data_IF_580974462079
#
_entry.id   IF_580974462079
#
_cell.length_a   1.000
_cell.length_b   1.000
_cell.length_c   1.000
_cell.angle_alpha   90.00
_cell.angle_beta   90.00
_cell.angle_gamma   90.00
#
_symmetry.space_group_name_H-M   'P 1'
#
loop_
_entity.id
_entity.type
_entity.pdbx_description
1 polymer ?
#
# COMPACT_ATOMS: atom_id res chain seq x y z
N UNK A 1 -38.00 36.42 -10.57
CA UNK A 1 -39.21 35.46 -10.76
C UNK A 1 -39.09 34.88 -9.23
N UNK A 2 -39.55 35.34 -8.07
CA UNK A 2 -39.90 35.02 -6.74
C UNK A 2 -39.88 33.80 -6.25
N UNK A 3 -40.86 32.98 -7.37
CA UNK A 3 -41.96 31.57 -7.21
C UNK A 3 -40.91 30.08 -6.70
N UNK A 4 -39.61 30.45 -7.57
CA UNK A 4 -38.77 28.99 -7.90
C UNK A 4 -37.99 29.07 -5.94
N UNK A 5 -37.90 29.52 -4.90
CA UNK A 5 -37.22 29.78 -3.85
C UNK A 5 -37.91 28.28 -2.81
N UNK A 6 -36.74 27.58 -2.14
CA UNK A 6 -37.50 26.67 -1.12
C UNK A 6 -37.48 26.89 -0.14
N UNK A 7 -38.86 26.35 0.68
CA UNK A 7 -39.18 27.26 1.98
C UNK A 7 -37.81 27.21 2.89
N UNK A 8 -37.80 28.22 3.68
CA UNK A 8 -36.45 28.28 4.27
C UNK A 8 -34.73 28.57 4.10
N UNK A 9 -34.38 28.13 2.64
CA UNK A 9 -33.21 28.65 2.34
C UNK A 9 -33.25 29.37 0.92
N UNK A 10 -32.25 30.19 0.63
CA UNK A 10 -31.60 30.90 -0.61
C UNK A 10 -31.13 29.90 -1.12
N UNK A 11 -30.26 28.64 -0.81
CA UNK A 11 -29.42 28.28 -1.46
C UNK A 11 -30.63 26.54 -2.26
N UNK A 12 -29.91 26.23 -3.17
CA UNK A 12 -30.68 25.57 -3.83
C UNK A 12 -29.48 23.64 -3.51
N UNK A 13 -30.61 22.75 -3.57
CA UNK A 13 -29.12 21.70 -3.45
C UNK A 13 -28.83 21.10 -4.30
N UNK A 14 -27.30 21.15 -4.78
CA UNK A 14 -26.82 20.60 -5.55
C UNK A 14 -26.38 18.91 -5.30
N UNK A 15 -27.08 17.81 -5.95
CA UNK A 15 -26.96 16.62 -5.74
C UNK A 15 -26.06 16.18 -6.91
N UNK A 16 -25.32 15.58 -6.31
CA UNK A 16 -24.08 14.88 -7.59
C UNK A 16 -23.99 13.44 -7.36
N UNK A 17 -24.24 12.28 -8.16
CA UNK A 17 -23.93 10.92 -7.82
C UNK A 17 -23.09 10.56 -8.78
N UNK A 18 -21.89 10.13 -7.94
CA UNK A 18 -20.77 9.49 -8.98
C UNK A 18 -20.80 8.31 -8.92
N UNK A 19 -20.76 7.84 -10.35
CA UNK A 19 -20.75 5.76 -10.71
C UNK A 19 -18.96 5.61 -9.77
N UNK A 20 -18.30 5.48 -8.62
CA UNK A 20 -17.31 5.29 -8.60
C UNK A 20 -17.09 3.55 -8.54
N UNK A 21 -17.22 2.89 -9.97
CA UNK A 21 -17.55 1.77 -11.03
C UNK A 21 -15.81 1.76 -11.25
N UNK A 22 -14.81 1.79 -10.17
CA UNK A 22 -12.98 1.52 -10.49
C UNK A 22 -13.25 0.38 -10.82
N UNK A 23 -12.98 -0.36 -11.96
CA UNK A 23 -12.62 -1.59 -12.25
C UNK A 23 -11.49 -2.09 -10.80
N UNK A 24 -12.23 -3.02 -10.06
CA UNK A 24 -11.22 -3.19 -9.00
C UNK A 24 -10.05 -4.36 -10.22
N UNK A 25 -8.48 -3.84 -9.46
CA UNK A 25 -7.42 -4.46 -10.16
C UNK A 25 -7.58 -5.92 -9.58
N UNK A 26 -7.24 -6.81 -10.65
CA UNK A 26 -7.31 -8.23 -10.00
C UNK A 26 -6.26 -8.28 -8.83
N UNK A 27 -7.04 -8.12 -8.31
CA UNK A 27 -5.63 -8.76 -6.96
C UNK A 27 -4.55 -9.54 -7.36
N UNK A 28 -3.43 -9.75 -7.83
CA UNK A 28 -2.39 -10.50 -7.76
C UNK A 28 -2.19 -10.69 -6.75
N UNK A 29 -2.11 -12.64 -6.84
CA UNK A 29 -1.90 -12.85 -5.21
C UNK A 29 -0.69 -12.50 -4.70
N UNK A 30 -0.08 -11.93 -3.37
CA UNK A 30 1.05 -11.56 -3.13
C UNK A 30 1.27 -12.61 -2.60
N UNK A 31 2.51 -12.92 -2.23
CA UNK A 31 3.55 -14.02 -1.26
C UNK A 31 3.21 -13.65 0.00
N UNK A 32 2.57 -15.06 0.95
CA UNK A 32 2.08 -14.87 2.43
C UNK A 32 3.51 -15.50 3.19
N UNK A 33 4.32 -14.27 3.04
CA UNK A 33 5.98 -14.85 3.55
C UNK A 33 5.79 -15.04 5.33
N UNK A 34 4.46 -14.49 5.94
CA UNK A 34 4.19 -14.70 7.18
C UNK A 34 4.28 -15.89 7.71
N UNK A 35 3.11 -16.72 6.72
CA UNK A 35 2.80 -18.59 6.98
C UNK A 35 3.76 -19.21 6.23
N UNK A 36 4.65 -18.46 5.51
CA UNK A 36 5.93 -19.63 4.99
C UNK A 36 6.93 -20.42 6.17
N UNK A 37 6.31 -21.85 6.05
CA UNK A 37 7.85 -22.68 6.61
C UNK A 37 9.17 -22.01 6.47
N UNK A 38 9.82 -21.25 7.83
CA UNK A 38 10.60 -20.77 6.82
C UNK A 38 11.93 -21.43 7.32
N UNK A 39 12.02 -22.62 7.89
CA UNK A 39 12.64 -23.84 7.84
C UNK A 39 12.78 -24.38 6.87
N UNK A 40 11.90 -24.79 6.21
CA UNK A 40 11.50 -25.66 4.78
C UNK A 40 12.18 -24.47 4.00
N UNK A 41 11.09 -23.33 3.86
CA UNK A 41 12.21 -22.12 2.87
C UNK A 41 13.93 -22.28 3.08
N UNK A 42 14.41 -22.07 3.80
CA UNK A 42 15.48 -21.87 4.02
C UNK A 42 15.95 -22.84 3.76
N UNK A 43 16.10 -24.47 4.05
CA UNK A 43 16.80 -25.47 3.72
C UNK A 43 16.88 -25.76 2.10
N UNK A 44 15.45 -25.28 0.93
CA UNK A 44 15.13 -25.23 -0.17
C UNK A 44 16.43 -24.53 -0.49
N UNK A 45 16.28 -23.49 0.00
CA UNK A 45 16.97 -21.76 -0.78
C UNK A 45 18.37 -22.34 -0.43
N UNK A 46 18.79 -22.71 0.44
CA UNK A 46 20.04 -23.35 0.56
C UNK A 46 21.15 -24.09 -0.23
N UNK A 47 20.21 -25.46 -0.51
CA UNK A 47 20.24 -25.84 -1.59
C UNK A 47 20.09 -25.93 -2.84
N UNK A 48 19.45 -24.81 -3.13
CA UNK A 48 19.31 -24.30 -4.92
C UNK A 48 20.62 -23.33 -4.51
N UNK A 49 21.05 -22.39 -3.47
CA UNK A 49 22.16 -21.89 -4.04
C UNK A 49 23.51 -22.67 -3.86
N UNK A 50 23.57 -23.42 -3.19
CA UNK A 50 24.89 -24.57 -3.26
C UNK A 50 24.77 -24.97 -4.42
N UNK A 51 23.63 -25.39 -5.00
CA UNK A 51 23.75 -25.78 -6.47
C UNK A 51 24.01 -25.03 -7.71
N UNK A 52 23.93 -24.04 -7.53
CA UNK A 52 24.24 -22.79 -8.12
C UNK A 52 25.44 -22.50 -8.49
N UNK A 53 26.59 -22.78 -7.59
CA UNK A 53 27.85 -22.41 -8.13
C UNK A 53 28.17 -20.96 -7.79
N UNK A 54 27.65 -20.08 -7.39
CA UNK A 54 28.08 -18.75 -7.50
C UNK A 54 29.35 -18.47 -7.36
N UNK A 55 30.26 -18.20 -8.54
CA UNK A 55 31.36 -17.56 -8.80
C UNK A 55 31.33 -16.01 -9.07
N UNK A 56 32.62 -15.30 -8.69
CA UNK A 56 32.57 -13.89 -9.43
C UNK A 56 32.95 -13.68 -11.05
N UNK A 57 31.68 -13.40 -11.50
CA UNK A 57 31.53 -13.31 -12.82
C UNK A 57 32.83 -12.91 -14.08
N UNK A 58 32.71 -13.02 -14.83
CA UNK A 58 34.14 -12.92 -15.74
C UNK A 58 34.10 -11.38 -16.55
N UNK A 59 32.56 -11.35 -16.67
CA UNK A 59 31.95 -10.22 -17.95
C UNK A 59 30.39 -10.38 -17.70
N UNK A 60 29.84 -8.75 -18.49
CA UNK A 60 28.85 -8.71 -18.49
C UNK A 60 27.71 -9.58 -18.18
N UNK A 61 28.00 -10.88 -19.30
CA UNK A 61 26.96 -11.29 -19.76
C UNK A 61 26.76 -12.27 -18.95
N UNK A 62 28.10 -13.01 -18.41
CA UNK A 62 28.36 -13.96 -17.07
C UNK A 62 27.10 -13.58 -16.32
N UNK A 63 27.53 -11.98 -15.47
CA UNK A 63 26.82 -11.65 -14.38
C UNK A 63 25.24 -11.32 -14.88
N UNK A 64 25.00 -11.52 -16.04
CA UNK A 64 23.46 -11.12 -16.26
C UNK A 64 22.92 -12.96 -16.23
N UNK A 65 23.48 -14.01 -17.13
CA UNK A 65 23.39 -14.48 -16.82
C UNK A 65 23.10 -15.78 -15.31
N UNK A 66 24.07 -15.18 -14.22
CA UNK A 66 24.17 -15.50 -12.82
C UNK A 66 22.66 -14.81 -12.15
N UNK A 67 22.86 -13.66 -12.72
CA UNK A 67 21.32 -13.05 -11.55
C UNK A 67 20.07 -13.43 -12.05
N UNK A 68 19.78 -14.10 -13.48
CA UNK A 68 18.55 -14.41 -13.73
C UNK A 68 18.62 -15.98 -13.49
N UNK A 69 19.65 -17.02 -13.04
CA UNK A 69 19.68 -17.87 -12.75
C UNK A 69 19.03 -17.97 -11.13
N UNK A 70 19.55 -16.26 -10.07
CA UNK A 70 19.80 -16.72 -9.37
C UNK A 70 18.07 -16.07 -8.85
N UNK A 71 17.18 -15.17 -10.06
CA UNK A 71 16.45 -14.60 -9.64
C UNK A 71 15.00 -15.59 -10.13
N UNK A 72 15.43 -16.61 -11.34
CA UNK A 72 14.48 -18.06 -11.19
C UNK A 72 14.98 -18.89 -9.86
N UNK A 73 15.24 -18.86 -9.17
CA UNK A 73 15.70 -19.81 -7.91
C UNK A 73 14.73 -19.72 -6.85
N UNK A 74 14.66 -17.96 -6.84
CA UNK A 74 14.12 -16.99 -5.65
C UNK A 74 12.87 -17.52 -6.04
N UNK A 75 12.39 -17.29 -7.29
CA UNK A 75 10.99 -16.82 -7.83
C UNK A 75 10.20 -18.43 -8.29
N UNK A 76 10.96 -19.46 -8.37
CA UNK A 76 10.40 -20.76 -8.30
C UNK A 76 10.27 -20.79 -6.95
N UNK A 77 11.09 -21.23 -5.80
CA UNK A 77 10.94 -21.11 -4.52
C UNK A 77 9.67 -20.50 -3.57
N UNK A 78 10.05 -19.11 -3.85
CA UNK A 78 8.65 -18.25 -3.67
C UNK A 78 7.10 -18.64 -4.15
N UNK A 79 7.11 -19.29 -5.42
CA UNK A 79 5.80 -20.02 -6.12
C UNK A 79 5.47 -21.62 -5.68
N UNK A 80 6.69 -22.14 -5.17
CA UNK A 80 6.80 -23.81 -4.78
C UNK A 80 5.97 -23.70 -3.44
N UNK A 81 6.47 -22.33 -2.46
CA UNK A 81 6.18 -22.16 -0.89
C UNK A 81 5.70 -21.82 -0.13
N UNK A 82 4.79 -20.73 -0.86
CA UNK A 82 4.19 -19.56 0.01
C UNK A 82 2.71 -19.68 -0.29
N UNK A 83 1.56 -20.06 0.95
CA UNK A 83 0.55 -20.70 0.80
C UNK A 83 -0.74 -19.51 -0.10
N UNK A 84 -0.34 -18.73 -0.34
CA UNK A 84 -1.54 -17.77 -0.99
C UNK A 84 -0.88 -18.09 -2.61
N UNK A 85 0.25 -18.34 -3.22
CA UNK A 85 -0.06 -18.71 -4.30
C UNK A 85 -0.17 -20.53 -4.60
N UNK A 86 0.26 -20.91 -4.16
CA UNK A 86 -0.34 -22.46 -4.06
C UNK A 86 -1.94 -22.37 -3.91
N UNK A 87 -2.30 -21.83 -3.09
CA UNK A 87 -4.12 -21.54 -2.79
C UNK A 87 -4.71 -21.23 -4.44
N UNK A 88 -3.66 -20.05 -4.87
CA UNK A 88 -4.26 -19.49 -6.34
C UNK A 88 -4.06 -20.17 -7.35
N UNK A 89 -3.00 -20.75 -7.30
CA UNK A 89 -2.36 -22.19 -8.59
C UNK A 89 -3.74 -23.21 -8.49
N UNK A 90 -3.75 -23.73 -7.11
CA UNK A 90 -5.00 -24.71 -7.08
C UNK A 90 -6.52 -23.96 -7.50
N UNK A 91 -6.91 -23.02 -7.10
CA UNK A 91 -8.07 -22.48 -7.55
C UNK A 91 -7.93 -22.15 -9.13
N UNK A 92 -7.27 -21.63 -10.31
CA UNK A 92 -7.01 -21.43 -11.37
C UNK A 92 -6.88 -22.73 -12.22
N UNK A 93 -6.35 -24.09 -11.69
CA UNK A 93 -6.36 -25.21 -12.09
C UNK A 93 -7.89 -25.92 -11.99
N UNK A 94 -8.64 -25.69 -10.67
CA UNK A 94 -10.19 -26.58 -10.65
C UNK A 94 -10.80 -25.27 -10.09
N UNK A 95 -11.31 -24.64 -10.67
CA UNK A 95 -12.21 -23.86 -10.59
C UNK A 95 -13.51 -24.62 -9.81
N UNK A 96 -14.02 -23.64 -8.69
CA UNK A 96 -14.88 -24.27 -7.93
C UNK A 96 -15.08 -25.37 -6.90
N UNK A 97 -13.54 -26.00 -6.88
CA UNK A 97 -13.33 -27.10 -6.18
C UNK A 97 -13.31 -27.04 -4.73
N UNK A 98 -13.34 -26.76 -3.85
CA UNK A 98 -12.93 -26.75 -2.41
C UNK A 98 -11.85 -27.75 -2.45
N UNK A 99 -10.60 -27.16 -1.72
CA UNK A 99 -9.22 -28.06 -0.63
C UNK A 99 -8.80 -27.80 -0.04
N UNK A 100 -8.15 -28.56 0.99
CA UNK A 100 -7.64 -27.77 2.66
C UNK A 100 -6.54 -27.00 2.24
N UNK A 101 -5.84 -26.76 0.88
CA UNK A 101 -4.95 -25.46 0.79
C UNK A 101 -5.42 -24.26 0.91
N UNK A 102 -6.76 -24.50 0.42
CA UNK A 102 -7.56 -23.08 0.38
C UNK A 102 -8.34 -22.48 1.78
N UNK A 103 -8.88 -23.70 2.65
CA UNK A 103 -8.61 -23.35 3.85
C UNK A 103 -8.13 -22.87 4.59
N UNK A 104 -6.76 -23.25 4.26
CA UNK A 104 -5.58 -23.05 5.34
C UNK A 104 -5.35 -21.75 4.66
N UNK A 105 -5.28 -20.76 3.06
CA UNK A 105 -5.12 -19.50 3.27
C UNK A 105 -6.12 -18.84 4.24
N UNK A 106 -7.08 -19.32 3.73
CA UNK A 106 -8.54 -18.14 4.00
C UNK A 106 -7.94 -18.42 5.54
N UNK A 107 -8.01 -19.59 6.63
CA UNK A 107 -7.46 -19.22 8.29
C UNK A 107 -6.25 -18.06 8.21
N UNK A 108 -4.92 -18.52 7.14
CA UNK A 108 -3.91 -17.32 7.34
C UNK A 108 -4.46 -15.93 7.24
N UNK A 109 -5.15 -15.82 5.99
CA UNK A 109 -5.40 -14.34 5.51
C UNK A 109 -6.34 -13.68 6.83
N UNK A 110 -7.14 -14.60 7.44
CA UNK A 110 -8.08 -14.21 8.29
C UNK A 110 -7.75 -14.00 9.79
N UNK A 111 -6.44 -14.93 10.10
CA UNK A 111 -5.66 -14.55 11.31
C UNK A 111 -4.70 -13.20 11.20
N UNK A 112 -4.61 -12.97 9.95
CA UNK A 112 -3.54 -11.94 9.61
C UNK A 112 -4.02 -11.16 9.92
N UNK A 113 -5.52 -10.19 9.61
CA UNK A 113 -6.15 -9.38 9.84
C UNK A 113 -6.23 -9.43 11.15
N UNK A 114 -6.77 -10.32 11.95
CA UNK A 114 -6.76 -10.08 13.08
C UNK A 114 -6.07 -9.66 14.43
N UNK A 115 -4.90 -10.54 13.85
CA UNK A 115 -3.39 -9.96 14.33
C UNK A 115 -2.87 -8.54 14.06
N UNK A 116 -2.95 -8.19 12.78
CA UNK A 116 -3.21 -6.21 12.38
C UNK A 116 -4.02 -5.53 13.65
N UNK A 117 -5.02 -6.13 13.51
CA UNK A 117 -6.40 -5.15 14.54
C UNK A 117 -6.10 -5.50 15.55
N UNK A 118 -5.13 -6.25 16.31
CA UNK A 118 -5.04 -6.34 17.69
C UNK A 118 -3.85 -5.42 17.76
N UNK A 119 -2.67 -5.74 16.83
CA UNK A 119 -1.62 -4.80 16.98
C UNK A 119 -1.99 -3.61 17.04
N UNK A 120 -3.05 -3.32 16.18
CA UNK A 120 -3.42 -1.37 16.07
C UNK A 120 -3.86 -1.16 17.53
N UNK A 121 -5.06 -1.96 17.82
CA UNK A 121 -5.54 -1.61 19.03
C UNK A 121 -4.54 -1.78 20.49
N UNK A 122 -4.25 -2.82 20.66
CA UNK A 122 -2.73 -2.91 21.47
C UNK A 122 -2.02 -1.68 21.68
N UNK A 123 -1.80 -0.82 20.12
CA UNK A 123 -0.40 0.12 20.20
C UNK A 123 -1.55 1.39 20.81
N UNK A 124 -2.83 1.35 20.25
CA UNK A 124 -3.80 2.58 20.54
C UNK A 124 -4.05 3.01 21.89
N UNK A 125 -3.86 1.73 22.72
CA UNK A 125 -4.21 1.39 23.96
C UNK A 125 -3.12 2.14 24.65
N UNK A 126 -1.77 1.08 24.57
CA UNK A 126 -0.69 1.86 25.22
C UNK A 126 -0.26 3.14 24.73
N UNK A 127 -0.67 3.95 23.48
CA UNK A 127 0.14 5.48 23.88
C UNK A 127 -1.56 6.22 24.33
N UNK A 128 -2.74 5.96 24.33
CA UNK A 128 -3.48 6.67 25.39
C UNK A 128 -2.85 6.18 26.92
N UNK A 129 -2.42 5.09 27.47
CA UNK A 129 -2.08 4.84 28.64
C UNK A 129 -0.73 5.83 28.72
N UNK A 130 0.19 6.00 28.05
CA UNK A 130 1.76 6.60 28.31
C UNK A 130 1.54 7.71 28.03
N UNK A 131 0.66 8.50 27.28
CA UNK A 131 0.72 10.14 27.12
C UNK A 131 0.53 11.14 28.01
N UNK A 132 1.18 12.23 27.51
CA UNK A 132 0.60 13.20 28.74
C UNK A 132 -0.51 14.49 28.08
N UNK A 133 -0.26 15.89 28.39
CA UNK A 133 -1.26 16.27 28.67
C UNK A 133 -1.54 16.69 27.07
N UNK A 134 -0.38 17.41 26.41
CA UNK A 134 -0.54 17.48 24.90
C UNK A 134 -1.03 15.90 24.05
N UNK A 135 -0.64 14.88 23.97
CA UNK A 135 -1.61 13.86 23.69
C UNK A 135 -2.38 13.39 23.87
N UNK A 136 -2.89 13.77 24.90
CA UNK A 136 -4.66 13.82 25.27
C UNK A 136 -5.24 15.00 24.32
N UNK A 137 -4.85 16.04 24.23
CA UNK A 137 -5.23 16.59 22.75
C UNK A 137 -5.37 16.18 21.51
N UNK A 138 -4.03 15.59 20.84
CA UNK A 138 -4.20 14.88 20.35
C UNK A 138 -4.92 13.86 19.87
N UNK A 139 -5.34 12.73 20.85
CA UNK A 139 -6.48 12.05 21.04
C UNK A 139 -7.82 12.70 20.78
N UNK A 140 -8.37 13.14 21.22
CA UNK A 140 -9.72 14.26 21.39
C UNK A 140 -9.48 14.38 20.04
N UNK A 141 -8.61 14.77 19.14
CA UNK A 141 -8.54 15.06 17.82
C UNK A 141 -8.92 14.14 16.83
N UNK A 142 -7.81 12.83 17.00
CA UNK A 142 -8.63 11.91 16.65
C UNK A 142 -9.73 11.27 16.47
N UNK A 143 -10.32 11.20 17.68
CA UNK A 143 -11.85 10.56 18.16
C UNK A 143 -12.78 11.75 17.46
N UNK A 144 -12.39 13.19 17.47
CA UNK A 144 -13.81 14.01 17.51
C UNK A 144 -13.27 14.24 15.49
N UNK A 145 -12.20 14.21 15.15
CA UNK A 145 -12.29 13.93 13.51
C UNK A 145 -13.62 13.09 13.23
N UNK A 146 -14.62 13.58 12.84
CA UNK A 146 -15.56 12.52 11.78
C UNK A 146 -15.24 11.63 10.75
N UNK A 147 -15.79 10.55 11.05
CA UNK A 147 -14.57 9.53 10.26
C UNK A 147 -14.91 9.87 8.75
N UNK A 148 -14.11 10.35 8.17
CA UNK A 148 -14.10 10.27 6.83
C UNK A 148 -13.05 8.80 6.42
N UNK A 149 -13.85 7.67 6.09
CA UNK A 149 -13.77 6.26 5.65
C UNK A 149 -12.12 6.07 5.61
N UNK A 150 -11.68 5.73 6.14
CA UNK A 150 -10.10 5.19 6.88
C UNK A 150 -9.32 5.55 6.12
N UNK A 151 -8.81 6.15 5.20
CA UNK A 151 -8.03 6.45 3.91
C UNK A 151 -7.49 7.76 4.01
N UNK A 152 -8.21 8.77 4.70
CA UNK A 152 -7.91 10.18 4.58
C UNK A 152 -7.47 10.88 5.62
N UNK A 153 -6.73 10.46 6.66
CA UNK A 153 -5.89 11.92 7.56
C UNK A 153 -4.90 11.77 6.28
N UNK A 154 -5.60 13.48 5.50
CA UNK A 154 -4.82 13.50 4.32
C UNK A 154 -3.45 14.70 5.24
N UNK A 155 -2.52 14.31 4.61
CA UNK A 155 -1.40 14.79 4.42
C UNK A 155 -1.46 16.64 5.00
N UNK A 156 -0.66 16.93 6.18
CA UNK A 156 -0.89 18.37 7.18
C UNK A 156 -0.56 18.77 6.56
N UNK A 157 -1.40 20.32 6.49
CA UNK A 157 -1.37 21.39 5.79
C UNK A 157 0.44 21.76 5.37
N UNK A 158 0.15 21.71 4.04
CA UNK A 158 1.89 21.95 3.62
C UNK A 158 2.61 23.23 3.90
N UNK A 159 4.05 23.59 4.14
CA UNK A 159 4.05 25.34 3.80
C UNK A 159 5.13 25.21 2.88
N UNK A 160 5.02 25.97 2.15
CA UNK A 160 5.54 26.03 0.20
C UNK A 160 6.03 27.08 0.14
N UNK A 161 7.28 27.37 0.26
CA UNK A 161 8.33 28.49 -0.13
C UNK A 161 7.93 28.95 -1.60
N UNK A 162 7.40 30.26 -1.35
CA UNK A 162 7.60 30.71 -3.04
C UNK A 162 8.55 31.81 -3.78
N UNK A 163 8.53 32.28 -4.90
CA UNK A 163 10.03 32.38 -5.16
C UNK A 163 10.35 33.88 -4.83
N UNK A 164 9.40 34.43 -3.83
CA UNK A 164 9.79 35.80 -3.08
C UNK A 164 9.82 35.55 -1.87
N UNK A 165 10.39 34.17 -1.59
CA UNK A 165 11.13 33.96 -0.09
C UNK A 165 9.84 33.69 0.95
N UNK A 166 8.81 33.64 0.49
CA UNK A 166 7.71 33.75 1.73
C UNK A 166 7.25 32.39 1.44
N UNK A 167 5.95 32.53 2.47
CA UNK A 167 5.73 30.91 2.81
C UNK A 167 3.94 30.71 2.43
N UNK A 168 3.45 29.65 1.84
CA UNK A 168 2.36 29.54 1.46
C UNK A 168 1.69 28.35 2.41
N UNK A 169 0.79 28.44 2.68
CA UNK A 169 -0.19 27.67 3.19
C UNK A 169 -0.94 26.56 2.15
N UNK A 170 -0.86 25.31 2.16
CA UNK A 170 -1.58 24.40 0.91
C UNK A 170 -2.68 23.54 1.97
N UNK A 171 -3.84 23.83 1.85
CA UNK A 171 -4.64 23.06 3.09
C UNK A 171 -5.71 22.12 1.90
N UNK A 172 -5.78 21.82 0.88
CA UNK A 172 -6.55 21.27 -0.11
C UNK A 172 -5.57 20.19 -0.79
N UNK A 173 -5.87 18.76 -1.24
CA UNK A 173 -5.06 18.18 -1.81
C UNK A 173 -4.85 18.14 -3.11
N UNK A 174 -5.27 18.86 -3.87
CA UNK A 174 -4.92 19.29 -5.30
C UNK A 174 -3.66 19.86 -5.12
N UNK A 175 -3.77 20.71 -4.32
CA UNK A 175 -2.39 21.68 -3.86
C UNK A 175 -1.09 20.43 -3.09
N UNK A 176 -1.65 20.03 -2.48
CA UNK A 176 -0.77 19.27 -1.79
C UNK A 176 0.42 17.91 -2.38
N UNK A 177 -0.97 17.45 -3.72
CA UNK A 177 -0.11 16.42 -4.09
C UNK A 177 0.66 17.14 -5.26
N UNK A 178 0.32 18.22 -5.70
CA UNK A 178 0.99 19.02 -6.98
C UNK A 178 2.34 19.64 -6.18
N UNK A 179 2.16 19.87 -4.91
CA UNK A 179 3.48 20.17 -3.99
C UNK A 179 4.43 18.82 -3.80
N UNK A 180 4.15 18.18 -3.44
CA UNK A 180 4.86 16.95 -3.16
C UNK A 180 5.21 16.48 -4.41
N UNK A 181 4.15 16.34 -5.60
CA UNK A 181 5.14 16.21 -6.72
C UNK A 181 6.45 16.76 -7.20
N UNK A 182 6.50 18.51 -7.25
CA UNK A 182 7.30 19.32 -7.62
C UNK A 182 8.29 19.00 -6.97
N UNK A 183 8.51 18.77 -5.59
CA UNK A 183 9.19 18.83 -4.56
C UNK A 183 9.87 17.16 -4.85
N UNK A 184 9.31 16.31 -5.12
CA UNK A 184 10.32 14.80 -5.10
C UNK A 184 10.87 14.12 -6.40
N UNK A 185 10.48 14.49 -7.33
CA UNK A 185 10.54 14.18 -8.81
C UNK A 185 10.94 15.61 -9.97
N UNK A 186 12.29 15.60 -10.45
CA UNK A 186 12.75 16.93 -11.06
C UNK A 186 11.64 16.99 -12.43
N UNK A 187 11.84 17.73 -12.86
CA UNK A 187 10.86 17.96 -14.06
C UNK A 187 11.43 17.61 -15.29
N UNK A 188 10.64 17.70 -16.50
CA UNK A 188 10.61 16.21 -17.32
C UNK A 188 12.23 17.12 -18.12
N UNK A 189 12.62 15.86 -18.77
CA UNK A 189 13.70 16.43 -19.82
C UNK A 189 13.28 17.97 -21.22
N UNK A 190 11.57 17.41 -21.70
CA UNK A 190 11.33 18.67 -21.77
C UNK A 190 10.87 20.13 -21.42
N UNK A 191 10.76 20.07 -20.30
CA UNK A 191 10.40 20.86 -19.12
C UNK A 191 11.47 22.05 -19.03
N UNK A 192 13.00 21.21 -18.93
CA UNK A 192 14.25 22.10 -19.52
C UNK A 192 14.33 22.81 -20.75
N UNK A 193 13.95 22.10 -21.45
CA UNK A 193 14.22 22.89 -22.84
C UNK A 193 13.30 24.08 -23.29
N UNK A 194 12.04 24.62 -22.68
CA UNK A 194 11.60 25.38 -22.68
C UNK A 194 11.46 26.57 -21.96
N UNK A 195 13.01 26.68 -21.14
CA UNK A 195 13.51 27.79 -20.03
C UNK A 195 15.02 27.93 -20.88
N UNK A 196 15.08 27.63 -21.80
CA UNK A 196 16.16 27.98 -22.94
C UNK A 196 15.99 28.96 -23.81
#
# INVERSE_FOLDING_TARGET
MPECRPPKTDHFPIATTLSLDMAHNKEVPGFNFRKTDWQDFHDYLSDKLEALHLCDPEDVADFERMLDELTMAILEMMENHTLAKKAYLFKKKHPGMNSPILEQHRQARNKYGEEVQKAHNDHWEEWIESTEAMGLYIINKFVTAAPSDSSSTRVPTLKVKQADGSSAKITDNKGKSKALYDAFFYPTREQYRSKL
#
